data_IF_686597750109
#
_entry.id   IF_686597750109
#
_cell.length_a   1.000
_cell.length_b   1.000
_cell.length_c   1.000
_cell.angle_alpha   90.00
_cell.angle_beta   90.00
_cell.angle_gamma   90.00
#
_symmetry.space_group_name_H-M   'P 1'
#
loop_
_entity.id
_entity.type
_entity.pdbx_description
1 polymer ?
#
# COMPACT_ATOMS: atom_id res chain seq x y z
N UNK A 1 -12.15 -9.50 7.19
CA UNK A 1 -11.04 -8.43 7.44
C UNK A 1 -11.43 -7.04 6.22
N UNK A 2 -11.30 -6.10 6.53
CA UNK A 2 -11.52 -4.86 5.57
C UNK A 2 -10.63 -4.05 5.08
N UNK A 3 -10.19 -2.87 4.10
CA UNK A 3 -8.93 -2.09 4.29
C UNK A 3 -9.16 -1.31 3.23
N UNK A 4 -9.03 0.37 3.31
CA UNK A 4 -9.54 1.10 2.56
C UNK A 4 -8.03 2.13 2.79
N UNK A 5 -7.68 2.70 1.21
CA UNK A 5 -6.69 3.92 1.23
C UNK A 5 -7.32 5.20 1.24
N UNK A 6 -6.69 5.98 2.49
CA UNK A 6 -7.26 7.70 2.77
C UNK A 6 -6.00 8.27 1.77
N UNK A 7 -5.31 7.67 0.93
CA UNK A 7 -4.69 8.32 -0.34
C UNK A 7 -3.29 7.26 -0.65
N UNK A 8 -3.28 7.52 -1.97
CA UNK A 8 -1.95 6.75 -2.48
C UNK A 8 -1.25 7.74 -3.81
N UNK A 9 0.23 7.56 -3.31
CA UNK A 9 1.02 8.26 -4.33
C UNK A 9 1.60 9.29 -3.84
N UNK A 10 2.95 9.97 -4.56
CA UNK A 10 3.49 10.92 -3.82
C UNK A 10 3.21 11.79 -2.58
N UNK A 11 1.77 12.63 -3.39
CA UNK A 11 1.15 13.34 -2.11
C UNK A 11 0.73 13.06 -0.79
N UNK A 12 0.85 11.62 -0.62
CA UNK A 12 0.91 11.20 0.90
C UNK A 12 0.12 9.83 0.66
N UNK A 13 0.36 8.90 1.34
CA UNK A 13 0.22 7.46 1.80
C UNK A 13 -0.36 7.24 2.81
N UNK A 14 -1.36 6.99 3.10
CA UNK A 14 -1.85 5.96 4.39
C UNK A 14 -3.39 4.95 4.03
N UNK A 15 -3.10 3.97 4.27
CA UNK A 15 -3.81 2.97 4.26
C UNK A 15 -3.96 2.03 5.71
N UNK A 16 -5.71 1.58 5.42
CA UNK A 16 -6.30 1.47 6.54
C UNK A 16 -6.72 0.21 6.58
N UNK A 17 -6.51 -0.65 7.73
CA UNK A 17 -7.17 -2.05 7.59
C UNK A 17 -7.41 -2.42 8.87
N UNK A 18 -8.85 -3.06 9.11
CA UNK A 18 -9.94 -2.94 10.26
C UNK A 18 -10.60 -4.59 10.13
N UNK A 19 -10.10 -5.33 11.67
CA UNK A 19 -10.56 -6.46 11.57
C UNK A 19 -11.23 -6.55 13.21
N UNK A 20 -12.49 -6.73 13.47
CA UNK A 20 -12.35 -7.28 15.15
C UNK A 20 -12.46 -5.58 15.48
N UNK A 21 -11.84 -5.46 16.20
CA UNK A 21 -11.54 -4.40 17.20
C UNK A 21 -10.60 -3.47 16.76
N UNK A 22 -9.37 -4.02 15.93
CA UNK A 22 -8.17 -4.19 15.74
C UNK A 22 -8.11 -2.88 14.29
N UNK A 23 -7.77 -1.62 14.46
CA UNK A 23 -7.56 -0.20 13.19
C UNK A 23 -5.96 -0.39 13.04
N UNK A 24 -5.47 -0.74 12.08
CA UNK A 24 -4.31 -0.49 11.72
C UNK A 24 -3.77 0.81 10.71
N UNK A 25 -2.97 1.55 10.85
CA UNK A 25 -2.87 2.46 10.02
C UNK A 25 -1.71 2.40 9.56
N UNK A 26 -1.51 1.47 7.90
CA UNK A 26 -0.30 1.67 7.41
C UNK A 26 0.59 3.15 6.63
N UNK A 27 1.29 3.61 6.94
CA UNK A 27 1.60 4.85 7.07
C UNK A 27 1.24 6.10 6.95
N UNK A 28 1.75 7.10 7.48
CA UNK A 28 1.06 8.27 7.47
C UNK A 28 1.73 9.88 6.69
N UNK A 29 1.43 9.65 5.25
CA UNK A 29 1.94 10.50 4.65
C UNK A 29 1.34 11.94 4.74
N UNK A 30 0.06 12.05 5.37
CA UNK A 30 -0.24 13.09 5.24
C UNK A 30 -0.09 14.25 6.58
N UNK A 31 -0.14 15.64 6.54
CA UNK A 31 -0.42 16.32 7.75
C UNK A 31 -1.60 16.08 8.76
N UNK A 32 -1.01 16.79 10.32
CA UNK A 32 -2.32 15.82 11.01
C UNK A 32 -3.93 16.00 10.44
N UNK A 33 -4.15 17.39 10.29
CA UNK A 33 -5.00 17.56 10.17
C UNK A 33 -5.89 17.17 8.55
N UNK A 34 -4.64 16.89 7.79
CA UNK A 34 -5.75 16.00 6.79
C UNK A 34 -5.89 14.78 6.94
N UNK A 35 -5.11 13.59 7.96
CA UNK A 35 -5.07 12.45 8.43
C UNK A 35 -6.52 12.75 8.96
N UNK A 36 -6.86 13.69 9.50
CA UNK A 36 -7.87 13.57 10.91
C UNK A 36 -9.41 13.60 9.94
N UNK A 37 -8.79 14.44 8.86
CA UNK A 37 -10.09 14.57 7.89
C UNK A 37 -10.28 13.59 6.97
N UNK A 38 -9.63 12.87 6.64
CA UNK A 38 -9.98 11.95 5.73
C UNK A 38 -10.18 10.57 6.56
N UNK A 39 -9.70 10.09 7.93
CA UNK A 39 -9.77 9.13 9.10
C UNK A 39 -11.57 9.38 9.03
N UNK A 40 -11.83 10.55 9.30
CA UNK A 40 -13.30 11.09 9.54
C UNK A 40 -14.33 10.69 8.03
N UNK A 41 -14.04 11.17 6.93
CA UNK A 41 -14.94 10.90 5.45
C UNK A 41 -15.04 9.06 5.29
N UNK A 42 -13.57 8.19 6.08
CA UNK A 42 -13.15 6.66 5.79
C UNK A 42 -14.43 6.10 7.43
N UNK A 43 -15.10 7.09 8.27
CA UNK A 43 -16.00 6.70 9.27
C UNK A 43 -14.92 6.07 10.23
N UNK A 44 -14.03 6.79 10.38
CA UNK A 44 -13.32 6.87 12.14
C UNK A 44 -12.41 7.67 12.59
N UNK A 45 -12.69 8.05 14.04
CA UNK A 45 -11.81 8.58 14.73
C UNK A 45 -11.02 8.32 15.05
N UNK A 46 -9.42 9.26 14.79
CA UNK A 46 -8.27 8.67 15.21
C UNK A 46 -7.83 8.30 16.22
N UNK A 47 -8.73 8.23 17.47
CA UNK A 47 -9.24 7.66 18.90
C UNK A 47 -9.20 5.98 18.41
N UNK A 48 -9.72 5.78 17.70
CA UNK A 48 -10.68 4.10 17.27
C UNK A 48 -8.91 3.38 16.61
N UNK A 49 -7.97 3.85 15.94
CA UNK A 49 -6.30 3.73 15.53
C UNK A 49 -5.83 2.91 16.25
N UNK A 50 -5.64 1.66 16.47
CA UNK A 50 -4.87 0.76 17.17
C UNK A 50 -2.90 0.75 17.86
N UNK A 51 -2.97 1.26 16.13
CA UNK A 51 -1.14 1.33 16.13
C UNK A 51 -0.98 1.97 14.77
N UNK A 52 0.14 2.37 14.41
CA UNK A 52 0.75 3.04 13.08
C UNK A 52 1.99 1.87 12.52
N UNK A 53 1.85 1.28 11.61
CA UNK A 53 2.66 0.92 10.84
C UNK A 53 3.86 1.70 9.50
N UNK A 54 4.77 1.73 9.75
CA UNK A 54 5.45 2.54 8.94
C UNK A 54 6.21 1.57 7.57
N UNK A 55 5.77 1.61 6.40
CA UNK A 55 6.59 1.14 5.96
C UNK A 55 8.31 1.31 4.96
N UNK A 56 8.34 2.17 5.54
CA UNK A 56 10.12 3.32 5.24
C UNK A 56 9.43 4.43 5.82
N UNK A 57 11.02 5.31 5.52
CA UNK A 57 11.78 6.37 5.95
C UNK A 57 11.22 7.75 4.96
N UNK A 58 10.29 7.69 3.50
CA UNK A 58 9.79 8.99 2.63
C UNK A 58 9.24 9.21 3.21
N UNK A 59 8.89 10.50 3.09
CA UNK A 59 8.16 11.96 3.53
C UNK A 59 6.77 11.61 3.26
N UNK A 60 6.50 11.28 2.13
CA UNK A 60 5.12 10.62 1.68
C UNK A 60 4.61 9.57 2.53
N UNK A 61 5.12 9.30 3.59
CA UNK A 61 4.97 7.81 4.12
C UNK A 61 4.90 8.46 5.78
N UNK A 62 5.78 9.43 5.77
CA UNK A 62 6.11 9.62 7.49
C UNK A 62 5.96 10.92 8.19
N UNK A 63 5.96 11.91 7.08
CA UNK A 63 5.79 13.68 7.68
C UNK A 63 4.00 13.66 8.59
N UNK A 64 3.36 13.03 8.84
CA UNK A 64 2.25 12.73 9.80
C UNK A 64 2.60 11.65 10.91
N UNK A 65 3.44 10.59 10.81
CA UNK A 65 3.52 9.91 11.88
C UNK A 65 3.77 9.91 13.38
N UNK A 66 4.76 11.49 13.87
CA UNK A 66 4.92 11.51 15.29
C UNK A 66 4.08 12.26 15.19
N UNK A 67 3.03 13.36 14.85
CA UNK A 67 2.25 13.64 15.25
C UNK A 67 1.02 13.34 15.86
N UNK A 68 0.26 12.64 15.02
CA UNK A 68 -0.70 11.77 14.82
C UNK A 68 -0.30 10.91 16.19
N UNK A 69 0.98 9.81 16.28
CA UNK A 69 1.05 9.23 17.40
C UNK A 69 0.95 9.67 18.58
N UNK A 70 2.01 11.09 18.57
CA UNK A 70 1.91 11.91 20.10
C UNK A 70 0.51 12.00 20.63
N UNK A 71 -0.22 13.27 19.74
CA UNK A 71 -1.76 13.29 20.15
C UNK A 71 -2.83 12.21 20.63
N UNK A 72 -2.26 10.94 19.61
CA UNK A 72 -3.21 9.68 19.96
C UNK A 72 -3.20 8.67 21.12
N UNK A 73 -1.67 9.00 21.60
CA UNK A 73 -1.06 7.73 22.11
C UNK A 73 -0.50 6.47 21.68
N UNK A 74 -0.77 6.58 19.98
CA UNK A 74 -0.44 5.28 19.58
C UNK A 74 0.88 4.52 19.63
N UNK A 75 0.76 3.32 19.73
CA UNK A 75 2.17 2.75 19.23
C UNK A 75 2.54 3.01 17.54
N UNK A 76 3.62 2.69 17.53
CA UNK A 76 4.38 2.75 15.94
C UNK A 76 5.51 1.80 16.31
N UNK A 77 5.10 0.88 14.71
CA UNK A 77 5.81 -0.06 14.24
C UNK A 77 6.33 0.29 12.88
N UNK A 78 7.90 0.07 12.97
CA UNK A 78 8.97 0.40 12.04
C UNK A 78 10.48 -0.58 12.42
N UNK A 79 10.88 -0.67 10.81
CA UNK A 79 12.54 -1.18 11.25
C UNK A 79 13.13 -0.53 11.70
N UNK A 80 14.63 -1.20 12.41
CA UNK A 80 15.28 -0.27 12.98
C UNK A 80 16.06 0.58 11.89
N UNK A 81 16.34 0.40 10.69
CA UNK A 81 16.99 0.81 9.39
C UNK A 81 15.54 2.26 9.44
N UNK A 82 14.18 2.07 9.16
CA UNK A 82 13.59 3.22 9.07
C UNK A 82 13.37 4.18 10.09
N UNK A 83 13.59 3.71 11.15
CA UNK A 83 13.85 4.21 12.49
C UNK A 83 15.25 5.56 12.51
N UNK A 84 16.31 5.01 12.32
CA UNK A 84 17.45 5.45 11.76
C UNK A 84 17.02 6.47 10.90
N UNK A 85 16.57 6.66 9.83
CA UNK A 85 16.01 7.32 8.76
C UNK A 85 15.22 8.45 8.87
N UNK A 86 14.51 8.15 9.71
CA UNK A 86 13.18 9.21 10.08
C UNK A 86 14.48 10.51 11.13
N UNK A 87 15.42 9.87 11.39
CA UNK A 87 16.17 10.66 12.05
C UNK A 87 15.65 10.85 13.94
N UNK A 88 16.00 12.00 14.42
CA UNK A 88 16.42 11.88 15.80
C UNK A 88 14.79 12.24 16.43
N UNK A 89 13.72 10.99 16.87
CA UNK A 89 12.48 11.40 17.23
C UNK A 89 12.34 10.43 18.85
N UNK A 90 11.81 11.44 19.87
CA UNK A 90 11.30 11.17 20.94
C UNK A 90 10.07 10.17 21.16
N UNK A 91 9.89 9.70 19.80
CA UNK A 91 8.97 8.93 19.85
C UNK A 91 8.97 7.33 20.17
N UNK A 92 8.09 6.69 21.50
CA UNK A 92 8.32 5.40 21.62
C UNK A 92 7.88 4.71 20.29
N UNK A 93 8.98 4.03 19.91
CA UNK A 93 8.87 2.89 18.60
C UNK A 93 9.12 1.50 18.59
N UNK A 94 8.16 0.49 18.11
CA UNK A 94 8.34 -0.88 18.55
C UNK A 94 9.34 -0.93 17.10
N UNK A 95 10.16 -1.80 17.57
CA UNK A 95 11.07 -2.59 16.43
C UNK A 95 10.53 -3.96 15.67
N UNK A 96 10.84 -3.70 14.10
CA UNK A 96 10.08 -4.83 13.79
C UNK A 96 11.29 -5.27 13.28
N UNK A 97 11.53 -6.57 13.05
CA UNK A 97 12.10 -7.92 12.77
C UNK A 97 11.46 -8.98 11.46
N UNK A 98 12.86 -8.93 10.29
CA UNK A 98 12.01 -9.74 9.57
C UNK A 98 12.45 -11.09 9.97
N UNK A 99 11.34 -12.13 9.41
CA UNK A 99 11.05 -13.43 9.63
C UNK A 99 10.26 -13.42 11.37
N UNK A 100 9.91 -12.52 11.88
CA UNK A 100 9.50 -12.17 12.91
C UNK A 100 7.78 -11.91 12.46
N UNK A 101 6.31 -12.44 12.94
CA UNK A 101 5.37 -12.17 12.44
C UNK A 101 4.96 -11.20 14.30
N UNK A 102 4.35 -9.88 13.96
CA UNK A 102 3.62 -9.25 15.34
C UNK A 102 2.55 -9.58 15.61
N UNK A 103 2.06 -9.70 16.95
CA UNK A 103 0.29 -9.99 16.86
C UNK A 103 -0.28 -8.82 16.88
N UNK A 104 -1.23 -7.99 16.50
CA UNK A 104 -1.50 -6.67 16.92
C UNK A 104 -3.22 -6.75 17.15
N UNK A 105 -3.62 -7.04 18.54
CA UNK A 105 -4.82 -6.92 18.46
C UNK A 105 -5.62 -8.42 17.83
N UNK A 106 -6.59 -8.11 16.99
CA UNK A 106 -7.24 -9.68 16.28
C UNK A 106 -6.24 -9.71 14.71
N UNK A 107 -5.31 -8.94 14.80
CA UNK A 107 -4.46 -8.82 13.63
C UNK A 107 -2.77 -9.93 13.85
N UNK A 108 -2.55 -10.97 13.05
CA UNK A 108 -1.20 -11.23 12.74
C UNK A 108 -0.48 -10.87 11.48
N UNK A 109 0.48 -9.81 11.86
CA UNK A 109 1.33 -8.71 10.64
C UNK A 109 2.55 -9.33 10.51
N UNK A 110 2.56 -9.38 9.07
CA UNK A 110 4.04 -10.22 8.01
C UNK A 110 4.74 -9.07 8.25
N UNK A 111 6.16 -9.00 8.21
CA UNK A 111 6.83 -7.57 7.87
C UNK A 111 7.68 -8.87 6.47
N UNK A 112 7.41 -7.61 5.13
CA UNK A 112 8.29 -8.54 4.42
C UNK A 112 9.55 -7.24 3.72
N UNK A 113 10.67 -8.05 3.76
CA UNK A 113 11.28 -6.79 3.12
C UNK A 113 11.06 -6.42 1.86
N UNK A 114 11.51 -5.26 1.18
CA UNK A 114 11.37 -4.87 0.03
C UNK A 114 12.54 -4.45 -1.03
N UNK A 115 12.97 -4.19 -1.88
CA UNK A 115 13.65 -3.63 -2.62
C UNK A 115 13.49 -2.50 -3.38
N UNK A 116 13.86 -1.34 -2.61
CA UNK A 116 13.63 0.15 -2.83
C UNK A 116 14.43 0.76 -1.85
N UNK A 117 14.82 2.09 -2.54
CA UNK A 117 15.76 3.20 -1.97
C UNK A 117 15.46 3.62 -0.69
N UNK A 118 14.89 3.09 0.22
CA UNK A 118 15.14 3.50 1.95
C UNK A 118 16.32 2.49 2.40
N UNK A 119 16.53 3.32 3.57
CA UNK A 119 17.14 2.68 4.74
C UNK A 119 16.86 0.63 5.04
N UNK A 120 16.09 0.37 5.23
CA UNK A 120 15.33 -0.82 5.70
C UNK A 120 13.74 -1.07 5.63
N UNK A 121 13.25 -0.62 4.30
CA UNK A 121 11.94 -0.97 3.42
C UNK A 121 11.22 -1.80 3.91
N UNK A 122 10.54 -2.05 4.58
CA UNK A 122 9.20 -3.13 4.19
C UNK A 122 7.71 -3.12 3.77
N UNK A 123 7.36 -4.05 3.54
CA UNK A 123 5.61 -3.82 3.19
C UNK A 123 5.07 -5.06 4.05
N UNK A 124 3.58 -5.15 4.27
CA UNK A 124 3.19 -5.96 5.16
C UNK A 124 2.61 -6.75 4.83
N UNK A 125 1.64 -8.00 5.62
CA UNK A 125 0.84 -8.73 5.09
C UNK A 125 0.08 -9.21 6.84
N UNK A 126 -1.41 -9.10 6.13
CA UNK A 126 -2.15 -8.81 7.44
C UNK A 126 -2.65 -10.49 7.29
N UNK A 127 -2.71 -11.10 8.58
CA UNK A 127 -3.87 -12.46 8.76
C UNK A 127 -5.11 -11.80 9.96
N UNK A 128 -6.23 -12.55 9.58
CA UNK A 128 -7.01 -12.41 10.62
C UNK A 128 -7.48 -13.96 11.01
N UNK A 129 -6.97 -14.85 10.27
CA UNK A 129 -7.43 -16.21 10.52
C UNK A 129 -8.16 -16.94 8.91
N UNK A 130 -8.95 -16.16 9.27
CA UNK A 130 -9.51 -16.13 8.07
C UNK A 130 -9.68 -15.86 7.03
N UNK A 131 -8.66 -14.31 6.47
CA UNK A 131 -8.33 -13.81 5.34
C UNK A 131 -7.17 -13.46 5.32
N UNK A 132 -6.13 -13.04 4.37
CA UNK A 132 -5.26 -12.34 4.25
C UNK A 132 -5.16 -11.61 3.23
N UNK A 133 -4.10 -10.45 3.63
CA UNK A 133 -4.01 -9.20 2.79
C UNK A 133 -2.55 -8.62 2.20
N UNK A 134 -2.18 -8.77 1.38
CA UNK A 134 -1.06 -8.42 1.24
C UNK A 134 -1.33 -6.33 0.64
N UNK A 135 0.00 -5.82 1.13
CA UNK A 135 0.11 -4.17 1.33
C UNK A 135 1.44 -4.52 0.61
N UNK A 136 1.70 -3.91 -0.56
CA UNK A 136 3.04 -3.91 -1.65
C UNK A 136 3.12 -3.09 -2.61
N UNK A 137 3.71 -1.69 -2.12
CA UNK A 137 3.84 -1.23 -2.51
C UNK A 137 5.60 -0.36 -2.34
N UNK A 138 5.81 1.02 -3.19
CA UNK A 138 6.97 0.59 -3.06
C UNK A 138 8.13 -0.08 -3.11
N UNK A 139 8.11 -0.61 -4.20
CA UNK A 139 9.02 -1.96 -4.29
C UNK A 139 9.72 -1.82 -5.52
N UNK A 140 10.96 -1.75 -6.41
CA UNK A 140 11.00 -1.84 -7.60
C UNK A 140 11.69 -2.63 -8.42
N UNK A 141 11.90 -4.19 -7.58
CA UNK A 141 11.54 -5.34 -8.48
C UNK A 141 10.35 -6.17 -7.46
N UNK A 142 10.54 -7.31 -8.31
CA UNK A 142 9.79 -8.59 -7.53
C UNK A 142 10.63 -9.67 -7.32
N UNK A 143 11.06 -9.64 -6.10
CA UNK A 143 11.92 -11.07 -5.60
C UNK A 143 11.37 -12.26 -5.05
N UNK A 144 12.07 -13.33 -5.27
CA UNK A 144 11.37 -14.96 -5.00
C UNK A 144 10.65 -14.82 -3.70
N UNK A 145 11.13 -13.79 -2.86
CA UNK A 145 10.42 -13.79 -1.40
C UNK A 145 9.07 -13.52 -1.27
N UNK A 146 9.16 -12.45 -2.62
CA UNK A 146 7.91 -11.44 -2.91
C UNK A 146 6.44 -12.41 -3.07
N UNK A 147 6.90 -13.00 -4.11
CA UNK A 147 6.74 -14.13 -4.83
C UNK A 147 6.40 -15.27 -3.81
N UNK A 148 7.06 -15.86 -3.13
CA UNK A 148 6.14 -17.10 -2.17
C UNK A 148 5.95 -16.16 -1.34
N UNK A 149 5.58 -15.32 -0.34
CA UNK A 149 5.15 -14.70 0.59
C UNK A 149 3.61 -14.47 0.30
N UNK A 150 3.37 -13.55 -1.36
CA UNK A 150 2.28 -13.25 -1.57
C UNK A 150 1.61 -13.73 -2.70
N UNK A 151 1.71 -15.19 -2.26
CA UNK A 151 1.14 -16.16 -3.13
C UNK A 151 0.06 -16.52 -2.02
N UNK A 152 -1.39 -17.15 -2.41
CA UNK A 152 -2.81 -17.66 -1.68
C UNK A 152 -3.04 -16.58 -0.81
N UNK A 153 -2.70 -15.59 -1.26
CA UNK A 153 -3.96 -14.13 -0.56
C UNK A 153 -5.23 -14.16 -1.27
N UNK A 154 -6.29 -13.35 -0.16
CA UNK A 154 -7.35 -13.26 -0.42
C UNK A 154 -7.69 -11.61 -1.11
N UNK A 155 -6.80 -10.97 -0.92
CA UNK A 155 -6.85 -9.70 -0.97
C UNK A 155 -5.52 -9.05 -1.29
N UNK A 156 -4.90 -8.28 -2.83
CA UNK A 156 -3.69 -7.72 -2.49
C UNK A 156 -4.00 -6.07 -2.91
N UNK A 157 -3.13 -5.33 -2.20
CA UNK A 157 -3.29 -3.65 -2.32
C UNK A 157 -1.62 -3.79 -3.19
N UNK A 158 -1.97 -3.75 -4.23
CA UNK A 158 -0.17 -3.75 -5.55
C UNK A 158 -0.08 -2.26 -6.01
N UNK A 159 1.18 -1.88 -5.90
CA UNK A 159 1.43 -0.55 -6.79
C UNK A 159 1.87 -1.33 -8.58
N UNK A 160 0.86 -0.21 -9.06
CA UNK A 160 1.52 -0.23 -10.58
C UNK A 160 2.01 1.45 -10.93
N UNK A 161 3.12 1.89 -10.40
CA UNK A 161 3.81 3.18 -10.49
C UNK A 161 3.78 3.68 -12.05
N UNK A 162 4.16 3.32 -12.56
CA UNK A 162 4.65 3.72 -14.18
C UNK A 162 4.39 2.61 -15.21
N UNK A 163 3.97 3.60 -16.49
CA UNK A 163 3.69 3.15 -17.73
C UNK A 163 5.68 3.04 -18.07
N UNK A 164 6.43 2.24 -18.96
CA UNK A 164 7.53 1.98 -18.91
C UNK A 164 7.71 3.31 -20.47
N UNK A 165 7.22 3.59 -21.29
CA UNK A 165 6.69 4.49 -22.41
C UNK A 165 6.37 6.13 -22.20
N UNK A 166 5.39 6.01 -21.02
CA UNK A 166 5.36 7.06 -20.45
C UNK A 166 6.56 7.36 -19.61
N UNK A 167 7.60 6.77 -19.12
CA UNK A 167 8.74 7.17 -18.11
C UNK A 167 9.38 7.95 -18.78
N UNK A 168 9.95 6.98 -19.59
CA UNK A 168 10.66 6.77 -20.84
C UNK A 168 10.96 8.25 -21.69
N UNK A 169 9.73 8.71 -21.96
CA UNK A 169 8.91 9.93 -22.56
C UNK A 169 9.19 11.25 -22.09
N UNK A 170 8.43 10.48 -20.40
CA UNK A 170 8.27 12.11 -19.70
C UNK A 170 9.05 12.93 -19.46
N UNK A 171 8.00 13.86 -18.27
CA UNK A 171 8.88 15.22 -17.94
C UNK A 171 10.28 14.76 -17.13
N UNK A 172 10.61 13.97 -16.56
CA UNK A 172 11.77 13.44 -15.81
C UNK A 172 13.04 13.79 -16.00
N UNK A 173 13.91 14.63 -15.50
CA UNK A 173 15.15 14.63 -15.67
C UNK A 173 15.86 12.79 -16.20
N UNK A 174 17.03 12.40 -16.81
CA UNK A 174 17.62 11.16 -16.47
C UNK A 174 17.79 10.64 -15.56
N UNK A 175 18.46 10.88 -14.59
CA UNK A 175 18.48 10.53 -13.30
C UNK A 175 17.41 10.15 -12.42
N UNK A 176 16.28 10.78 -12.57
CA UNK A 176 14.96 10.29 -11.92
C UNK A 176 14.20 9.56 -12.73
N UNK A 177 14.61 8.96 -14.03
CA UNK A 177 13.94 7.93 -14.68
C UNK A 177 14.56 6.79 -14.21
N UNK A 178 15.99 6.83 -14.41
CA UNK A 178 16.66 5.91 -13.53
C UNK A 178 16.08 5.36 -12.16
N UNK A 179 16.52 5.89 -11.46
CA UNK A 179 15.59 5.80 -10.15
C UNK A 179 14.41 5.40 -10.07
N UNK A 180 13.68 6.08 -10.73
CA UNK A 180 11.80 5.41 -11.06
C UNK A 180 12.02 3.94 -11.34
N UNK A 181 12.64 3.88 -12.22
CA UNK A 181 12.48 2.20 -13.38
C UNK A 181 13.26 1.67 -13.09
N UNK A 182 14.63 1.92 -11.58
CA UNK A 182 15.58 1.23 -11.10
C UNK A 182 14.82 -0.09 -10.49
N UNK A 183 15.79 -0.77 -10.37
CA UNK A 183 15.68 -2.08 -9.09
C UNK A 183 15.16 -2.06 -7.98
N UNK A 184 15.34 -0.72 -7.31
CA UNK A 184 15.27 0.05 -6.09
C UNK A 184 14.29 1.31 -6.25
N UNK A 185 13.73 1.26 -7.47
CA UNK A 185 12.76 2.53 -7.56
C UNK A 185 11.15 1.87 -7.23
N UNK A 186 10.12 1.27 -8.19
CA UNK A 186 8.83 1.61 -8.46
C UNK A 186 8.45 0.28 -9.40
N UNK A 187 7.57 -0.56 -9.28
CA UNK A 187 7.26 -1.30 -10.08
C UNK A 187 6.65 -0.10 -11.36
N UNK A 188 6.81 -1.01 -12.64
CA UNK A 188 5.94 -0.56 -13.72
C UNK A 188 4.48 -1.63 -13.87
N UNK A 189 3.70 -0.85 -14.56
CA UNK A 189 2.33 -2.09 -14.98
C UNK A 189 2.70 -3.24 -15.45
N UNK A 190 4.05 -3.54 -15.76
CA UNK A 190 4.18 -4.82 -16.68
C UNK A 190 4.69 -5.79 -15.56
N UNK A 191 5.77 -5.14 -14.52
CA UNK A 191 6.41 -5.69 -13.19
C UNK A 191 5.18 -6.19 -12.50
N UNK A 192 4.36 -5.44 -11.94
CA UNK A 192 2.73 -5.76 -11.64
C UNK A 192 1.65 -7.02 -11.71
N UNK A 193 2.23 -6.96 -13.13
CA UNK A 193 0.87 -7.64 -13.78
C UNK A 193 1.93 -9.02 -13.67
N UNK A 194 3.15 -9.01 -13.92
CA UNK A 194 4.10 -10.15 -14.03
C UNK A 194 4.10 -10.86 -12.90
N UNK A 195 3.75 -10.07 -11.21
CA UNK A 195 3.46 -10.87 -9.97
C UNK A 195 2.21 -11.55 -10.37
N UNK A 196 1.32 -11.06 -10.89
CA UNK A 196 0.06 -11.86 -10.30
C UNK A 196 0.30 -12.67 -11.57
N UNK A 197 0.98 -12.97 -12.73
CA UNK A 197 1.12 -14.07 -13.18
C UNK A 197 1.81 -15.21 -12.87
N UNK A 198 2.49 -14.80 -11.37
CA UNK A 198 3.28 -15.72 -10.75
C UNK A 198 3.12 -16.42 -9.55
N UNK A 199 2.15 -15.88 -8.95
CA UNK A 199 1.73 -15.95 -7.40
C UNK A 199 0.51 -17.02 -7.90
N UNK A 200 -0.13 -17.52 -6.45
CA UNK A 200 -1.52 -18.37 -6.17
C UNK A 200 -2.41 -17.38 -6.71
N UNK A 201 -3.69 -17.30 -6.87
CA UNK A 201 -4.80 -16.53 -7.43
C UNK A 201 -5.65 -17.37 -6.95
N UNK A 202 -5.84 -18.70 -6.67
CA UNK A 202 -6.83 -19.41 -6.29
C UNK A 202 -7.96 -18.92 -5.20
N UNK A 203 -7.19 -18.20 -4.49
CA UNK A 203 -8.11 -17.25 -3.23
C UNK A 203 -8.39 -15.66 -3.11
N UNK A 204 -7.72 -15.40 -4.53
CA UNK A 204 -7.66 -14.17 -4.47
C UNK A 204 -9.11 -13.56 -5.06
N UNK A 205 -9.57 -12.56 -4.38
CA UNK A 205 -10.58 -12.34 -4.35
C UNK A 205 -10.51 -10.75 -4.75
N UNK A 206 -9.86 -9.73 -4.50
CA UNK A 206 -9.24 -8.23 -4.54
C UNK A 206 -8.55 -8.10 -4.93
N UNK A 207 -8.11 -7.14 -5.96
CA UNK A 207 -6.89 -6.80 -6.51
C UNK A 207 -7.17 -5.51 -6.27
N UNK A 208 -6.73 -4.50 -5.60
CA UNK A 208 -6.58 -3.22 -6.08
C UNK A 208 -5.11 -2.19 -6.30
N UNK A 209 -5.04 -1.85 -7.74
CA UNK A 209 -3.94 -0.91 -8.23
C UNK A 209 -3.90 0.13 -7.24
N UNK A 210 -2.70 0.56 -6.78
CA UNK A 210 -2.32 1.47 -6.20
C UNK A 210 -1.22 2.43 -6.41
N UNK A 211 -0.84 3.56 -5.87
CA UNK A 211 0.79 4.41 -6.28
C UNK A 211 0.71 4.10 -7.65
N UNK A 212 0.08 5.17 -8.30
CA UNK A 212 0.27 5.22 -9.67
C UNK A 212 0.88 7.04 -9.55
N UNK A 213 1.74 6.72 -10.63
CA UNK A 213 2.25 7.96 -10.74
C UNK A 213 1.38 9.32 -11.91
N UNK A 214 1.27 10.41 -11.59
CA UNK A 214 0.56 11.20 -11.90
C UNK A 214 1.28 11.85 -13.23
N UNK A 215 2.23 11.45 -13.27
CA UNK A 215 3.08 12.03 -14.19
C UNK A 215 3.50 11.25 -15.58
N UNK A 216 4.21 9.60 -15.19
CA UNK A 216 4.35 8.42 -15.25
C UNK A 216 3.58 7.63 -15.82
N UNK A 217 2.03 7.68 -15.49
CA UNK A 217 1.15 6.74 -15.78
C UNK A 217 0.19 7.54 -16.19
N UNK A 218 -1.01 6.61 -15.94
CA UNK A 218 -2.68 6.65 -17.01
C UNK A 218 -3.10 5.61 -16.05
N UNK A 219 -4.14 5.64 -15.05
CA UNK A 219 -4.73 4.85 -14.43
C UNK A 219 -5.45 3.32 -15.80
N UNK A 220 -5.60 4.33 -16.35
CA UNK A 220 -6.15 3.49 -17.52
C UNK A 220 -5.19 2.07 -18.43
N UNK A 221 -3.84 2.73 -17.98
CA UNK A 221 -2.83 1.35 -18.50
C UNK A 221 -2.52 0.77 -17.79
N UNK A 222 -2.49 1.43 -16.32
CA UNK A 222 -2.05 0.00 -15.42
C UNK A 222 -3.60 -1.01 -15.53
N UNK A 223 -4.24 -0.41 -15.30
CA UNK A 223 -5.79 -0.96 -15.45
C UNK A 223 -5.97 -1.89 -17.01
N UNK A 224 -5.58 -1.66 -17.75
CA UNK A 224 -5.95 -2.62 -19.33
C UNK A 224 -4.46 -4.02 -18.98
N UNK A 225 -3.28 -3.67 -18.42
CA UNK A 225 -2.00 -3.94 -18.17
C UNK A 225 -2.70 -5.47 -17.50
N UNK A 226 -2.85 -4.82 -15.81
CA UNK A 226 -3.17 -5.82 -15.21
C UNK A 226 -4.51 -6.68 -15.39
N UNK A 227 -5.56 -5.97 -16.08
CA UNK A 227 -6.83 -6.97 -16.49
C UNK A 227 -6.32 -7.86 -17.43
N UNK A 228 -5.13 -8.00 -18.77
CA UNK A 228 -5.07 -9.19 -19.42
C UNK A 228 -4.67 -9.80 -18.56
N UNK A 229 -3.74 -9.67 -17.55
CA UNK A 229 -3.38 -11.20 -16.35
C UNK A 229 -4.74 -11.87 -15.71
N UNK A 230 -5.73 -10.95 -15.42
CA UNK A 230 -6.78 -11.38 -14.51
C UNK A 230 -7.61 -12.12 -15.75
N UNK A 231 -7.80 -12.25 -16.60
CA UNK A 231 -8.61 -13.04 -17.74
C UNK A 231 -9.14 -14.26 -17.26
N UNK A 232 -10.73 -14.48 -16.86
CA UNK A 232 -11.27 -15.32 -16.69
C UNK A 232 -11.19 -15.59 -15.05
N UNK A 233 -10.44 -14.16 -14.29
CA UNK A 233 -10.34 -14.38 -12.74
C UNK A 233 -11.95 -13.61 -12.49
N UNK A 234 -12.33 -14.54 -11.33
CA UNK A 234 -13.62 -14.44 -10.84
C UNK A 234 -13.60 -13.19 -9.25
N UNK A 235 -12.82 -12.30 -9.53
CA UNK A 235 -12.53 -11.18 -8.74
C UNK A 235 -12.83 -9.64 -8.91
N UNK A 236 -12.83 -8.97 -8.28
CA UNK A 236 -12.90 -7.23 -8.30
C UNK A 236 -11.80 -6.89 -8.14
N UNK A 237 -11.61 -5.67 -9.37
CA UNK A 237 -10.06 -5.27 -9.66
C UNK A 237 -10.44 -3.86 -9.80
N UNK A 238 -9.88 -3.38 -8.70
CA UNK A 238 -10.41 -2.05 -8.43
C UNK A 238 -9.14 -0.69 -8.19
N UNK A 239 -9.13 0.95 -8.50
CA UNK A 239 -8.13 1.44 -8.46
C UNK A 239 -8.27 2.32 -7.55
N UNK A 240 -6.95 2.82 -7.26
CA UNK A 240 -6.84 3.83 -5.53
C UNK A 240 -6.37 4.73 -6.15
N UNK A 241 -6.79 6.11 -6.46
CA UNK A 241 -6.49 6.92 -6.57
C UNK A 241 -6.08 8.02 -5.50
N UNK A 242 -5.17 8.95 -6.08
CA UNK A 242 -4.44 9.45 -4.88
C UNK A 242 -5.03 10.73 -3.80
N UNK A 243 -6.20 11.29 -4.75
CA UNK A 243 -6.78 12.06 -3.93
C UNK A 243 -8.48 12.05 -3.09
N UNK A 244 -8.47 10.75 -3.92
CA UNK A 244 -9.64 10.11 -3.57
C UNK A 244 -9.75 8.58 -2.69
N UNK A 245 -8.53 8.19 -2.39
CA UNK A 245 -8.26 6.92 -2.00
C UNK A 245 -8.66 5.76 -2.48
N UNK A 246 -9.15 4.79 -1.89
CA UNK A 246 -9.68 3.36 -2.01
C UNK A 246 -10.97 3.86 -1.03
N UNK A 247 -12.43 3.18 -1.40
CA UNK A 247 -13.04 3.31 -0.17
C UNK A 247 -13.28 1.80 0.10
N UNK A 248 -13.67 1.62 1.56
CA UNK A 248 -13.92 -0.03 2.01
C UNK A 248 -14.25 -0.72 1.15
N UNK A 249 -12.87 -1.58 1.18
CA UNK A 249 -13.09 -3.44 0.47
C UNK A 249 -13.37 -3.90 1.98
N UNK A 250 -14.43 -5.07 1.82
CA UNK A 250 -14.76 -6.03 2.26
C UNK A 250 -14.81 -7.35 1.71
N UNK A 251 -12.87 -7.90 2.14
CA UNK A 251 -12.31 -8.82 1.52
C UNK A 251 -13.25 -10.20 1.85
N UNK A 252 -14.39 -10.43 2.78
CA UNK A 252 -15.12 -11.70 3.06
C UNK A 252 -16.77 -11.45 2.50
N UNK A 253 -16.78 -10.62 1.19
CA UNK A 253 -18.13 -10.05 0.71
C UNK A 253 -17.80 -9.86 -0.67
N UNK A 254 -18.00 -10.66 -1.70
CA UNK A 254 -17.97 -10.00 -3.02
C UNK A 254 -19.29 -9.88 -3.80
N UNK A 255 -19.15 -8.23 -3.19
CA UNK A 255 -20.12 -7.58 -4.10
C UNK A 255 -19.83 -8.06 -5.65
N UNK A 256 -20.55 -8.80 -6.26
CA UNK A 256 -20.27 -8.56 -8.08
C UNK A 256 -21.74 -8.31 -8.26
N UNK A 257 -21.94 -6.79 -7.82
CA UNK A 257 -22.95 -5.84 -8.63
C UNK A 257 -22.52 -4.62 -8.64
N UNK A 258 -20.91 -4.06 -7.99
CA UNK A 258 -20.34 -2.96 -8.52
C UNK A 258 -19.35 -3.16 -9.62
N UNK A 259 -19.18 -2.57 -10.90
CA UNK A 259 -18.77 -2.68 -11.79
C UNK A 259 -17.50 -1.72 -11.37
N UNK A 260 -16.48 -1.95 -12.03
CA UNK A 260 -15.09 -0.93 -12.06
C UNK A 260 -15.62 0.72 -12.19
N UNK A 261 -15.53 1.53 -11.13
CA UNK A 261 -16.24 2.87 -11.49
C UNK A 261 -14.92 3.46 -12.20
N UNK A 262 -14.51 3.75 -13.46
CA UNK A 262 -13.97 5.28 -13.76
C UNK A 262 -14.94 6.13 -13.36
N UNK A 263 -14.52 6.93 -12.75
CA UNK A 263 -15.52 8.45 -12.97
C UNK A 263 -14.91 8.92 -13.81
N UNK A 264 -15.90 9.25 -15.02
CA UNK A 264 -15.64 9.97 -15.88
C UNK A 264 -15.53 11.47 -15.48
N UNK A 265 -14.49 11.48 -16.25
CA UNK A 265 -14.26 13.42 -16.15
C UNK A 265 -15.04 14.93 -15.61
N UNK A 266 -15.01 15.10 -14.70
CA UNK A 266 -15.63 15.89 -14.61
C UNK A 266 -14.95 17.18 -15.15
N UNK A 267 -15.45 17.75 -16.50
CA UNK A 267 -14.89 19.22 -16.97
C UNK A 267 -14.60 20.31 -15.81
#
# INVERSE_FOLDING_TARGET
MRYCSLGSGSRGNATLIEHGRTRLLVDCGFSLRATEQRLAAAGLSPRQLTAILVTHEHSDHIKGVERLARRYSLPVYMTAGTYLGMGETELPVELIRFGQDLVIGDLRVTPVPVPHDAREPCQFIFDSGNHRLGVLTDTGMITPLITEMYSGLDALFLEANYDPMMLANGPYPPFLRARVGGSLGHLSNQQAAGLLESIDMSALKHVAIAHISEKNNRPELALGELSRVLDGWQGELRLAVQNQGLPWQNIGSVDVSRPVLLEEEAL
#
